data_IF_392792753037
#
_entry.id   IF_392792753037
#
_cell.length_a   1.000
_cell.length_b   1.000
_cell.length_c   1.000
_cell.angle_alpha   90.00
_cell.angle_beta   90.00
_cell.angle_gamma   90.00
#
_symmetry.space_group_name_H-M   'P 1'
#
loop_
_entity.id
_entity.type
_entity.pdbx_description
1 polymer ?
#
# COMPACT_ATOMS: atom_id res chain seq x y z
N UNK A 1 2.30 -10.18 1.97
CA UNK A 1 2.64 -8.64 2.07
C UNK A 1 3.74 -8.15 1.90
N UNK A 2 4.88 -8.21 3.49
CA UNK A 2 6.03 -7.98 3.33
C UNK A 2 7.22 -8.69 2.43
N UNK A 3 7.03 -9.55 2.17
CA UNK A 3 7.85 -10.44 0.93
C UNK A 3 7.30 -9.66 -0.50
N UNK A 4 6.50 -9.36 -0.72
CA UNK A 4 6.15 -8.83 -2.17
C UNK A 4 6.29 -7.35 -1.91
N UNK A 5 6.27 -6.81 -1.21
CA UNK A 5 7.05 -5.43 -0.76
C UNK A 5 8.57 -5.16 -1.17
N UNK A 6 9.09 -6.46 -0.18
CA UNK A 6 10.30 -6.52 -0.36
C UNK A 6 10.84 -6.90 -1.98
N UNK A 7 9.96 -6.68 -2.85
CA UNK A 7 10.58 -7.35 -4.45
C UNK A 7 9.95 -6.02 -5.35
N UNK A 8 8.87 -5.72 -5.03
CA UNK A 8 7.99 -4.82 -5.72
C UNK A 8 9.33 -3.30 -6.02
N UNK A 9 9.49 -2.94 -7.07
CA UNK A 9 10.14 -2.43 -7.58
C UNK A 9 9.65 -0.20 -7.55
N UNK A 10 8.60 -0.28 -7.56
CA UNK A 10 7.45 0.94 -7.99
C UNK A 10 7.78 1.30 -6.11
N UNK A 11 7.65 3.28 -5.99
CA UNK A 11 7.50 3.82 -4.90
C UNK A 11 6.26 3.96 -4.25
N UNK A 12 4.76 3.65 -4.79
CA UNK A 12 3.32 3.33 -4.14
C UNK A 12 3.01 2.67 -4.30
N UNK A 13 1.63 1.56 -3.88
CA UNK A 13 1.13 0.61 -3.50
C UNK A 13 -0.48 1.08 -2.84
N UNK A 14 -1.30 0.60 -3.14
CA UNK A 14 -2.46 0.61 -2.71
C UNK A 14 -3.10 -0.72 -2.83
N UNK A 15 -4.14 -0.49 -2.25
CA UNK A 15 -5.15 -1.78 -1.26
C UNK A 15 -5.62 -2.93 -2.07
N UNK A 16 -6.13 -2.35 -3.46
CA UNK A 16 -6.47 -3.13 -4.77
C UNK A 16 -5.41 -3.84 -5.25
N UNK A 17 -4.26 -3.13 -5.34
CA UNK A 17 -2.96 -3.63 -5.71
C UNK A 17 -2.54 -4.87 -5.03
N UNK A 18 -2.48 -4.94 -3.71
CA UNK A 18 -1.92 -5.63 -2.56
C UNK A 18 -2.71 -7.09 -2.75
N UNK A 19 -4.37 -6.25 -2.44
CA UNK A 19 -5.02 -7.62 -2.95
C UNK A 19 -4.72 -8.69 -3.96
N UNK A 20 -4.70 -8.34 -5.17
CA UNK A 20 -4.63 -8.45 -6.10
C UNK A 20 -2.93 -9.30 -6.60
N UNK A 21 -2.22 -8.16 -6.44
CA UNK A 21 -0.55 -8.93 -6.51
C UNK A 21 0.19 -9.68 -5.11
N UNK A 22 -0.14 -8.81 -4.06
CA UNK A 22 0.09 -9.77 -2.69
C UNK A 22 -0.47 -11.05 -2.31
N UNK A 23 -1.64 -11.19 -2.32
CA UNK A 23 -2.87 -12.08 -1.46
C UNK A 23 -3.05 -12.66 -2.50
N UNK A 24 -2.48 -13.01 -3.83
CA UNK A 24 -2.62 -13.70 -4.86
C UNK A 24 -4.18 -13.62 -5.44
N UNK A 25 -5.01 -12.64 -5.49
CA UNK A 25 -6.35 -12.71 -6.13
C UNK A 25 -6.94 -11.64 -7.12
N UNK A 26 -5.94 -11.89 -8.05
CA UNK A 26 -5.91 -11.94 -9.44
C UNK A 26 -7.13 -11.39 -10.26
N UNK A 27 -8.26 -11.94 -10.05
CA UNK A 27 -9.36 -11.69 -10.94
C UNK A 27 -10.31 -11.13 -10.15
N UNK A 28 -10.47 -11.00 -8.70
CA UNK A 28 -11.67 -10.36 -7.94
C UNK A 28 -11.48 -9.20 -7.68
N UNK A 29 -12.43 -9.05 -7.22
CA UNK A 29 -12.63 -7.21 -6.73
C UNK A 29 -12.59 -7.74 -5.06
N UNK A 30 -11.89 -6.93 -4.65
CA UNK A 30 -11.90 -6.81 -2.32
C UNK A 30 -13.22 -6.45 -2.42
N UNK A 31 -13.84 -6.57 -1.35
CA UNK A 31 -14.46 -6.71 -0.53
C UNK A 31 -14.29 -5.56 0.11
N UNK A 32 -15.45 -4.94 0.72
CA UNK A 32 -14.47 -3.67 1.21
C UNK A 32 -14.45 -4.31 3.42
N UNK A 33 -14.61 -5.23 3.76
CA UNK A 33 -14.01 -6.11 4.90
C UNK A 33 -12.52 -6.18 4.52
N UNK A 34 -12.37 -7.23 3.27
CA UNK A 34 -10.61 -7.49 3.17
C UNK A 34 -9.96 -5.93 2.70
N UNK A 35 -10.32 -5.10 2.37
CA UNK A 35 -9.92 -3.65 2.20
C UNK A 35 -9.52 -2.87 3.53
N UNK A 36 -10.38 -3.42 4.65
CA UNK A 36 -10.22 -3.03 6.00
C UNK A 36 -9.00 -3.31 6.68
N UNK A 37 -8.84 -5.49 5.98
CA UNK A 37 -7.78 -5.93 6.85
C UNK A 37 -6.45 -5.91 6.07
N UNK A 38 -6.63 -5.32 4.63
CA UNK A 38 -5.58 -5.00 4.14
C UNK A 38 -4.66 -3.28 4.59
N UNK A 39 -5.52 -2.40 5.19
CA UNK A 39 -5.26 -1.70 5.68
C UNK A 39 -4.92 -1.69 6.86
N UNK A 40 -5.25 -2.30 7.69
CA UNK A 40 -4.82 -2.76 8.95
C UNK A 40 -3.78 -3.30 9.22
N UNK A 41 -3.28 -4.47 8.30
CA UNK A 41 -1.87 -4.86 8.14
C UNK A 41 -1.32 -3.80 7.66
N UNK A 42 -1.26 -3.51 6.65
CA UNK A 42 -0.13 -2.15 6.34
C UNK A 42 0.14 -1.06 7.18
N UNK A 43 -0.72 -0.69 7.99
CA UNK A 43 -0.09 0.20 9.01
C UNK A 43 0.17 -0.29 10.30
N UNK A 44 -0.47 -1.92 10.67
CA UNK A 44 0.32 -1.92 11.73
C UNK A 44 1.04 -2.89 11.87
N UNK A 45 1.94 -3.82 10.67
CA UNK A 45 2.27 -4.71 10.44
C UNK A 45 3.56 -4.61 9.56
N UNK A 46 3.43 -3.40 8.79
CA UNK A 46 4.39 -3.22 7.66
C UNK A 46 4.83 -1.88 8.04
N UNK A 47 6.55 -1.92 8.38
CA UNK A 47 7.24 -0.61 8.49
C UNK A 47 8.13 -0.25 7.45
N UNK A 48 8.36 1.10 7.20
CA UNK A 48 8.74 1.38 5.75
C UNK A 48 7.82 2.07 4.88
N UNK A 49 7.04 2.22 5.22
CA UNK A 49 5.24 2.40 4.45
C UNK A 49 4.75 3.62 5.28
N UNK A 50 4.89 4.91 3.94
CA UNK A 50 3.83 5.64 4.89
C UNK A 50 2.67 5.91 4.10
N UNK A 51 1.40 5.65 4.95
CA UNK A 51 0.45 6.16 4.61
C UNK A 51 -0.27 7.57 4.21
N UNK A 52 -0.74 7.74 2.65
CA UNK A 52 -0.95 9.36 1.83
C UNK A 52 -2.50 9.41 2.49
N UNK A 53 -3.31 10.30 2.83
CA UNK A 53 -4.48 10.54 2.80
C UNK A 53 -4.77 11.10 1.85
N UNK A 54 -4.16 11.60 0.80
CA UNK A 54 -4.74 12.25 -0.33
C UNK A 54 -4.49 11.34 -1.69
N UNK A 55 -5.91 10.75 -2.13
CA UNK A 55 -5.69 9.78 -3.50
C UNK A 55 -4.72 10.28 -4.21
N UNK A 56 -4.31 9.43 -4.78
CA UNK A 56 -3.51 9.13 -6.25
C UNK A 56 -4.14 8.28 -7.50
N UNK A 57 -3.71 8.68 -8.46
CA UNK A 57 -3.74 7.70 -9.30
C UNK A 57 -2.98 6.43 -9.73
N UNK A 58 -3.18 5.18 -9.72
CA UNK A 58 -2.95 3.87 -10.02
C UNK A 58 -3.29 3.09 -11.21
N UNK A 59 -2.16 3.02 -12.05
CA UNK A 59 -2.25 3.11 -13.55
C UNK A 59 -3.75 1.56 -13.72
N UNK A 60 -3.71 0.65 -13.17
CA UNK A 60 -4.37 -0.52 -13.39
C UNK A 60 -5.64 -0.81 -11.92
N UNK A 61 -5.53 0.11 -10.91
CA UNK A 61 -6.08 0.43 -9.66
C UNK A 61 -7.23 1.44 -9.87
N UNK A 62 -6.87 2.72 -10.37
CA UNK A 62 -7.61 3.73 -10.54
C UNK A 62 -7.46 4.47 -9.55
N UNK A 63 -8.18 5.63 -8.97
CA UNK A 63 -7.78 6.66 -7.52
C UNK A 63 -8.09 5.92 -6.01
N UNK A 64 -7.13 6.19 -5.79
CA UNK A 64 -7.18 5.78 -4.61
C UNK A 64 -6.20 6.21 -3.43
N UNK A 65 -6.58 6.02 -1.91
CA UNK A 65 -5.54 6.22 -1.12
C UNK A 65 -4.31 4.94 -1.11
N UNK A 66 -3.71 5.14 0.16
CA UNK A 66 -2.58 3.81 -0.58
C UNK A 66 -1.30 4.04 0.86
N UNK A 67 0.02 3.75 0.17
CA UNK A 67 1.00 3.93 0.85
C UNK A 67 2.59 4.19 0.05
N UNK A 68 3.46 5.55 0.03
CA UNK A 68 4.66 4.75 -0.25
C UNK A 68 6.11 4.82 0.57
N UNK A 69 6.68 4.24 -0.05
CA UNK A 69 7.63 3.86 0.55
C UNK A 69 8.48 4.82 1.28
N UNK A 70 8.91 5.20 2.61
CA UNK A 70 9.65 5.97 3.21
C UNK A 70 11.29 5.48 2.87
N UNK A 71 11.26 7.52 2.50
CA UNK A 71 13.07 7.17 1.72
C UNK A 71 14.19 6.75 3.18
N UNK A 72 14.77 6.01 3.39
CA UNK A 72 15.72 5.67 4.00
C UNK A 72 16.75 7.08 4.45
N UNK A 73 17.13 7.94 3.24
CA UNK A 73 17.32 8.91 3.10
C UNK A 73 16.97 10.36 4.40
N UNK A 74 15.48 10.22 4.80
CA UNK A 74 14.72 11.24 4.93
C UNK A 74 13.60 10.44 6.25
N UNK A 75 13.78 9.91 7.26
CA UNK A 75 13.23 8.73 8.32
C UNK A 75 12.29 9.63 9.12
N UNK A 76 12.59 10.92 9.46
CA UNK A 76 11.63 12.35 10.22
C UNK A 76 11.11 13.50 9.79
N UNK A 77 10.95 13.62 8.25
CA UNK A 77 9.80 14.82 8.33
C UNK A 77 8.67 14.58 9.06
N UNK A 78 8.22 15.05 10.07
CA UNK A 78 7.26 14.95 11.21
C UNK A 78 7.26 16.63 10.93
N UNK A 79 6.90 17.61 10.33
CA UNK A 79 7.12 19.14 10.78
C UNK A 79 6.87 19.25 11.90
N UNK A 80 7.31 19.96 12.74
CA UNK A 80 7.28 20.57 13.93
C UNK A 80 6.60 21.95 13.66
#
# INVERSE_FOLDING_TARGET
>A
MSAYLDKYTGSMVCSKQLYKEALNHAFDEPKQWEIREINEIMNQCISGCRYFQNPRIFSEYGRQKGWERENPLFPGFSPL
#
